data_IF_145668985104
#
_entry.id   IF_145668985104
#
_cell.length_a   1.000
_cell.length_b   1.000
_cell.length_c   1.000
_cell.angle_alpha   90.00
_cell.angle_beta   90.00
_cell.angle_gamma   90.00
#
_symmetry.space_group_name_H-M   'P 1'
#
loop_
_entity.id
_entity.type
_entity.pdbx_description
1 polymer ?
#
# COMPACT_ATOMS: atom_id res chain seq x y z
N UNK A 1 -18.82 -35.85 -19.70
CA UNK A 1 -18.19 -35.69 -18.96
C UNK A 1 -18.99 -34.30 -17.82
N UNK A 2 -19.04 -35.02 -16.40
CA UNK A 2 -19.52 -34.66 -15.76
C UNK A 2 -19.02 -33.25 -14.90
N UNK A 3 -19.37 -31.94 -15.27
CA UNK A 3 -19.07 -30.85 -14.71
C UNK A 3 -19.36 -31.00 -13.27
N UNK A 4 -18.51 -31.44 -12.42
CA UNK A 4 -18.61 -31.10 -10.75
C UNK A 4 -19.34 -29.36 -10.29
N UNK A 5 -20.29 -29.11 -10.45
CA UNK A 5 -20.66 -28.29 -9.89
C UNK A 5 -19.99 -27.75 -8.28
N UNK A 6 -18.40 -27.51 -7.80
CA UNK A 6 -18.61 -27.13 -6.18
C UNK A 6 -19.93 -26.47 -5.87
N UNK A 7 -20.40 -27.20 -4.52
CA UNK A 7 -21.41 -26.87 -4.09
C UNK A 7 -21.08 -25.90 -2.94
N UNK A 8 -21.62 -24.88 -3.26
CA UNK A 8 -20.87 -23.46 -2.30
C UNK A 8 -21.75 -23.86 -0.77
N UNK A 9 -20.51 -24.62 0.37
CA UNK A 9 -21.58 -24.75 1.16
C UNK A 9 -22.01 -23.33 1.96
N UNK A 10 -23.44 -23.61 2.34
CA UNK A 10 -23.72 -22.48 2.84
C UNK A 10 -23.43 -22.78 4.20
N UNK A 11 -22.55 -22.61 5.20
CA UNK A 11 -21.94 -22.56 6.78
C UNK A 11 -22.95 -21.26 6.88
N UNK A 12 -23.20 -21.23 8.66
CA UNK A 12 -23.78 -20.69 9.37
C UNK A 12 -22.95 -19.12 9.39
N UNK A 13 -23.46 -18.18 8.46
CA UNK A 13 -22.43 -16.85 8.39
C UNK A 13 -22.99 -15.83 9.41
N UNK A 14 -24.03 -16.44 10.18
CA UNK A 14 -24.53 -15.30 11.52
C UNK A 14 -23.35 -14.76 12.39
N UNK A 15 -22.37 -15.51 13.16
CA UNK A 15 -21.58 -14.98 14.01
C UNK A 15 -20.06 -15.90 13.80
N UNK A 16 -18.80 -15.36 13.85
CA UNK A 16 -17.79 -15.88 14.46
C UNK A 16 -18.04 -17.08 14.54
N UNK A 17 -17.11 -18.29 13.95
CA UNK A 17 -17.29 -19.72 14.35
C UNK A 17 -15.66 -20.45 14.04
N UNK A 18 -15.41 -21.57 14.54
CA UNK A 18 -14.02 -21.78 14.26
C UNK A 18 -14.60 -23.20 13.25
N UNK A 19 -13.70 -23.63 12.35
CA UNK A 19 -14.00 -24.46 11.44
C UNK A 19 -12.40 -25.64 11.70
N UNK A 20 -12.59 -26.71 11.88
CA UNK A 20 -11.71 -27.66 12.04
C UNK A 20 -10.58 -28.10 10.66
N UNK A 21 -9.44 -28.27 10.60
CA UNK A 21 -9.20 -28.46 9.28
C UNK A 21 -8.84 -29.72 8.63
N UNK A 22 -9.67 -30.70 7.99
CA UNK A 22 -9.54 -32.15 7.76
C UNK A 22 -8.59 -32.23 6.10
N UNK A 23 -7.79 -32.73 6.37
CA UNK A 23 -6.89 -33.02 5.49
C UNK A 23 -6.43 -32.26 4.20
N UNK A 24 -7.03 -30.91 4.28
CA UNK A 24 -6.32 -29.80 3.85
C UNK A 24 -4.83 -29.22 4.58
N UNK A 25 -4.31 -28.33 3.25
CA UNK A 25 -2.74 -27.99 3.84
C UNK A 25 -3.55 -26.37 3.83
N UNK A 26 -4.58 -25.99 3.72
CA UNK A 26 -4.79 -24.77 3.85
C UNK A 26 -6.32 -24.25 4.66
N UNK A 27 -6.93 -23.61 4.96
CA UNK A 27 -8.27 -23.74 5.24
C UNK A 27 -9.18 -23.12 3.88
N UNK A 28 -10.65 -24.15 4.01
CA UNK A 28 -11.30 -23.34 3.22
C UNK A 28 -11.60 -22.43 3.19
N UNK A 29 -12.44 -21.75 1.70
CA UNK A 29 -12.95 -20.07 1.51
C UNK A 29 -14.65 -20.26 2.00
N UNK A 30 -14.73 -19.53 2.61
CA UNK A 30 -15.98 -19.09 3.04
C UNK A 30 -16.36 -17.94 2.79
N UNK A 31 -17.58 -17.75 1.22
CA UNK A 31 -18.21 -16.32 1.25
C UNK A 31 -18.74 -15.59 2.12
N UNK A 32 -17.85 -14.22 2.52
CA UNK A 32 -18.65 -13.24 2.80
C UNK A 32 -17.77 -13.20 4.46
N UNK A 33 -17.08 -14.35 4.52
CA UNK A 33 -15.80 -14.14 5.97
C UNK A 33 -14.35 -14.42 5.41
N UNK A 34 -13.72 -13.37 6.86
CA UNK A 34 -12.20 -13.65 6.83
C UNK A 34 -11.70 -14.76 7.43
N UNK A 35 -10.86 -15.43 7.33
CA UNK A 35 -10.52 -16.45 7.86
C UNK A 35 -8.51 -16.46 7.85
N UNK A 36 -8.80 -16.93 9.44
CA UNK A 36 -6.83 -16.82 10.15
C UNK A 36 -6.89 -18.34 10.03
N UNK A 37 -5.86 -18.98 10.51
CA UNK A 37 -5.44 -20.02 11.07
C UNK A 37 -4.74 -19.57 12.13
N UNK A 38 -5.56 -20.67 13.13
CA UNK A 38 -5.08 -20.65 14.55
C UNK A 38 -4.40 -22.78 15.09
N UNK A 39 -3.69 -22.64 15.57
CA UNK A 39 -3.05 -23.98 15.98
C UNK A 39 -2.72 -24.21 17.13
N UNK A 40 -3.68 -25.17 17.76
CA UNK A 40 -3.37 -25.25 19.07
C UNK A 40 -2.78 -26.46 18.88
N UNK A 41 -1.63 -26.51 20.30
CA UNK A 41 -1.06 -27.38 20.55
C UNK A 41 -1.27 -28.64 21.69
N UNK A 42 -1.71 -29.69 21.84
CA UNK A 42 -1.56 -30.08 22.89
C UNK A 42 -0.26 -30.87 23.39
N UNK A 43 0.13 -30.75 24.49
CA UNK A 43 1.44 -31.83 24.71
C UNK A 43 0.30 -33.15 25.27
N UNK A 44 0.76 -34.30 24.89
CA UNK A 44 0.69 -35.30 25.34
C UNK A 44 1.65 -36.27 26.09
N UNK A 45 1.40 -35.88 27.27
CA UNK A 45 2.52 -36.76 28.07
C UNK A 45 3.48 -38.16 27.55
N UNK A 46 5.07 -37.75 27.63
CA UNK A 46 6.15 -38.31 27.14
C UNK A 46 5.89 -40.07 27.32
N UNK A 47 5.05 -40.84 27.75
CA UNK A 47 5.60 -42.06 28.21
C UNK A 47 4.24 -43.02 27.74
N UNK A 48 4.93 -43.87 26.47
CA UNK A 48 4.20 -44.82 26.13
C UNK A 48 2.34 -45.08 25.51
N UNK A 49 1.79 -44.18 24.72
CA UNK A 49 0.74 -44.04 24.60
C UNK A 49 0.80 -45.29 23.59
N UNK A 50 0.32 -46.36 23.39
CA UNK A 50 0.20 -47.48 22.28
C UNK A 50 -1.73 -47.33 21.58
N UNK A 51 -1.77 -45.93 21.47
CA UNK A 51 -3.02 -45.60 21.23
C UNK A 51 -3.21 -45.55 19.98
N UNK A 52 -3.99 -46.40 18.90
CA UNK A 52 -4.61 -46.24 17.61
C UNK A 52 -5.22 -45.45 17.39
N UNK A 53 -5.57 -44.64 16.15
CA UNK A 53 -6.25 -43.59 16.01
C UNK A 53 -7.17 -43.80 14.47
N UNK A 54 -8.14 -44.55 14.47
CA UNK A 54 -9.11 -44.60 13.10
C UNK A 54 -10.43 -44.12 12.83
N UNK A 55 -10.59 -44.09 11.57
CA UNK A 55 -11.43 -43.03 11.14
C UNK A 55 -11.48 -41.93 10.77
N UNK A 56 -12.62 -40.84 10.61
CA UNK A 56 -12.25 -39.68 10.19
C UNK A 56 -11.79 -38.54 10.86
N UNK A 57 -10.88 -38.26 11.24
CA UNK A 57 -10.05 -37.31 12.35
C UNK A 57 -9.77 -36.14 11.95
N UNK A 58 -9.76 -34.73 12.36
CA UNK A 58 -8.93 -33.63 12.26
C UNK A 58 -7.31 -33.82 11.33
N UNK A 59 -6.90 -33.26 10.78
CA UNK A 59 -5.16 -33.51 10.70
C UNK A 59 -4.78 -32.85 11.90
N UNK A 60 -3.97 -34.24 12.49
CA UNK A 60 -3.08 -34.06 13.26
C UNK A 60 -1.83 -33.93 12.53
N UNK A 61 -0.88 -33.20 13.06
CA UNK A 61 0.69 -33.40 12.93
C UNK A 61 1.74 -34.00 13.94
N UNK A 62 2.51 -34.62 13.90
CA UNK A 62 3.64 -34.85 15.31
C UNK A 62 3.33 -35.89 15.81
N UNK A 63 4.21 -36.97 16.13
CA UNK A 63 4.87 -38.05 16.98
C UNK A 63 4.65 -37.87 18.56
N UNK A 64 4.56 -36.44 19.12
CA UNK A 64 4.46 -36.37 20.53
C UNK A 64 3.80 -35.12 21.13
N UNK A 65 3.05 -34.70 19.76
CA UNK A 65 2.60 -33.31 20.59
C UNK A 65 1.51 -33.46 19.24
N UNK A 66 0.39 -33.31 19.77
CA UNK A 66 -0.74 -33.32 18.52
C UNK A 66 -0.94 -31.84 18.63
N UNK A 67 -1.13 -31.18 17.74
CA UNK A 67 -1.35 -30.15 16.98
C UNK A 67 -2.17 -30.13 16.14
N UNK A 68 -3.70 -29.64 16.59
CA UNK A 68 -5.24 -29.24 16.05
C UNK A 68 -4.85 -27.90 15.11
N UNK A 69 -5.22 -28.04 13.77
CA UNK A 69 -5.51 -26.76 12.93
C UNK A 69 -6.92 -26.49 13.05
N UNK A 70 -6.96 -25.15 13.33
CA UNK A 70 -8.27 -24.55 13.31
C UNK A 70 -8.41 -23.41 11.98
N UNK A 71 -9.52 -23.18 11.38
CA UNK A 71 -9.93 -21.81 10.38
C UNK A 71 -10.73 -21.06 11.48
N UNK A 72 -10.22 -20.11 11.71
CA UNK A 72 -11.09 -19.18 12.77
C UNK A 72 -11.74 -18.20 11.59
N UNK A 73 -13.23 -18.11 10.98
CA UNK A 73 -13.81 -16.98 10.67
C UNK A 73 -14.48 -16.24 11.36
N UNK A 74 -14.20 -15.07 10.39
CA UNK A 74 -15.38 -13.82 10.78
C UNK A 74 -15.76 -13.11 9.98
N UNK A 75 -16.33 -12.19 10.30
CA UNK A 75 -17.52 -11.59 8.93
C UNK A 75 -15.93 -10.37 8.42
N UNK A 76 -16.38 -9.75 7.14
CA UNK A 76 -15.70 -8.70 6.36
C UNK A 76 -16.32 -8.15 7.31
N UNK A 77 -16.23 -6.69 7.78
CA UNK A 77 -16.81 -5.85 8.15
C UNK A 77 -16.86 -5.18 6.66
N UNK A 78 -18.52 -4.63 6.98
CA UNK A 78 -19.26 -3.79 5.78
C UNK A 78 -18.47 -2.66 5.27
N UNK A 79 -18.00 -1.96 6.26
CA UNK A 79 -17.04 -1.35 5.43
C UNK A 79 -15.60 -1.41 5.14
N UNK A 80 -15.50 -2.74 4.84
CA UNK A 80 -14.33 -3.47 4.58
C UNK A 80 -14.49 -2.56 2.24
N UNK A 81 -13.23 -2.06 2.13
CA UNK A 81 -12.69 -1.18 1.51
C UNK A 81 -13.29 -2.26 0.41
N UNK A 82 -13.82 -1.54 -1.10
CA UNK A 82 -14.40 -2.22 -2.07
C UNK A 82 -13.13 -1.95 -2.80
N UNK A 83 -12.49 -3.19 -3.72
CA UNK A 83 -11.47 -3.42 -4.86
C UNK A 83 -11.66 -1.83 -5.51
N UNK A 84 -12.87 -1.74 -6.14
CA UNK A 84 -13.28 -0.79 -7.13
C UNK A 84 -12.99 0.61 -6.66
N UNK A 85 -13.02 0.92 -5.47
CA UNK A 85 -13.18 2.06 -4.97
C UNK A 85 -11.50 2.64 -4.85
N UNK A 86 -10.59 1.51 -4.09
CA UNK A 86 -9.09 1.10 -4.19
C UNK A 86 -8.57 1.69 -5.55
N UNK A 87 -9.20 1.16 -6.34
CA UNK A 87 -8.60 0.93 -7.61
C UNK A 87 -8.58 2.25 -8.58
N UNK A 88 -9.71 3.05 -8.11
CA UNK A 88 -10.13 3.79 -9.01
C UNK A 88 -9.75 5.42 -8.53
N UNK A 89 -9.29 5.08 -7.19
CA UNK A 89 -8.43 6.11 -6.52
C UNK A 89 -6.69 5.91 -6.99
N UNK A 90 -6.32 4.54 -7.10
CA UNK A 90 -4.88 4.74 -7.39
C UNK A 90 -5.26 4.98 -8.77
N UNK A 91 -5.84 4.75 -9.81
CA UNK A 91 -5.76 5.39 -11.62
C UNK A 91 -6.24 6.62 -11.37
N UNK A 92 -6.61 6.88 -10.39
CA UNK A 92 -6.23 8.58 -10.47
C UNK A 92 -5.22 9.47 -10.29
N UNK A 93 -4.42 8.74 -9.26
CA UNK A 93 -3.29 9.33 -8.94
C UNK A 93 -2.05 8.95 -9.77
N UNK A 94 -2.23 7.74 -10.55
CA UNK A 94 -1.08 7.38 -11.55
C UNK A 94 -1.19 8.16 -12.75
N UNK A 95 -2.65 8.67 -12.98
CA UNK A 95 -2.98 9.12 -14.39
C UNK A 95 -2.45 10.84 -14.06
N UNK A 96 -2.63 11.11 -12.81
CA UNK A 96 -2.39 12.79 -12.57
C UNK A 96 -1.00 12.69 -12.72
N UNK A 97 -0.26 11.62 -11.82
CA UNK A 97 1.13 11.49 -11.77
C UNK A 97 1.93 11.71 -13.48
N UNK A 98 1.27 11.13 -14.19
CA UNK A 98 1.40 11.05 -15.78
C UNK A 98 1.24 12.11 -16.69
N UNK A 99 0.63 12.73 -16.15
CA UNK A 99 0.39 14.40 -16.96
C UNK A 99 1.08 15.44 -15.84
N UNK A 100 1.09 15.81 -14.84
CA UNK A 100 2.00 16.39 -14.39
C UNK A 100 3.60 16.08 -13.56
N UNK A 101 3.86 15.03 -12.93
CA UNK A 101 5.19 14.65 -12.54
C UNK A 101 6.29 14.45 -13.45
N UNK A 102 6.97 14.47 -12.38
CA UNK A 102 8.85 14.38 -13.06
C UNK A 102 9.18 13.12 -12.87
N UNK A 103 9.46 12.13 -13.46
CA UNK A 103 10.43 11.03 -13.13
C UNK A 103 11.50 11.36 -12.74
N UNK A 104 12.32 10.84 -11.58
CA UNK A 104 13.47 10.91 -11.05
C UNK A 104 14.42 10.39 -11.96
N UNK A 105 15.79 10.81 -12.90
CA UNK A 105 16.52 10.23 -13.46
C UNK A 105 16.98 9.06 -12.85
N UNK A 106 17.40 8.08 -13.49
CA UNK A 106 18.00 7.04 -12.90
C UNK A 106 18.77 6.78 -11.27
N UNK A 107 17.92 6.43 -10.88
CA UNK A 107 19.17 6.48 -9.28
C UNK A 107 20.71 5.92 -9.15
N UNK A 108 21.62 7.03 -8.59
CA UNK A 108 22.44 6.23 -8.41
C UNK A 108 22.55 4.78 -8.34
N UNK A 109 24.35 4.19 -8.86
CA UNK A 109 23.55 2.74 -9.36
C UNK A 109 23.74 2.58 -7.76
N UNK A 110 23.00 1.33 -7.33
CA UNK A 110 23.00 0.22 -6.27
C UNK A 110 21.37 0.41 -5.35
N UNK A 111 20.64 0.92 -6.37
CA UNK A 111 18.90 1.26 -5.78
C UNK A 111 18.09 0.37 -6.49
N UNK A 112 17.54 -0.68 -6.74
CA UNK A 112 17.06 -1.78 -7.34
C UNK A 112 15.56 -1.32 -7.05
N UNK A 113 15.27 0.00 -6.88
CA UNK A 113 13.84 0.67 -6.54
C UNK A 113 12.99 1.07 -7.46
N UNK A 114 11.84 0.67 -7.57
CA UNK A 114 10.89 1.72 -9.06
C UNK A 114 11.28 3.28 -8.89
N UNK A 115 11.73 3.94 -9.90
CA UNK A 115 11.84 5.26 -9.87
C UNK A 115 11.03 6.55 -9.21
N UNK A 116 11.42 7.23 -8.37
CA UNK A 116 10.31 8.26 -8.00
C UNK A 116 9.59 8.61 -8.30
N UNK A 117 8.48 9.27 -8.67
CA UNK A 117 7.59 10.32 -9.79
C UNK A 117 7.30 11.40 -8.82
N UNK A 118 7.77 11.99 -9.05
CA UNK A 118 7.84 13.79 -7.83
C UNK A 118 6.43 14.82 -8.61
N UNK A 119 5.54 15.01 -7.95
CA UNK A 119 4.55 15.71 -7.77
C UNK A 119 4.72 17.10 -8.02
N UNK A 120 4.38 18.28 -8.91
CA UNK A 120 4.70 19.80 -8.41
C UNK A 120 4.80 20.14 -6.75
N UNK A 121 5.60 21.13 -6.48
CA UNK A 121 5.80 21.54 -4.90
C UNK A 121 4.68 22.59 -4.66
N UNK A 122 3.89 22.93 -5.88
CA UNK A 122 2.48 23.63 -5.41
C UNK A 122 1.55 22.60 -5.10
N UNK A 123 1.67 21.55 -5.60
CA UNK A 123 0.63 20.29 -5.12
C UNK A 123 0.62 20.25 -3.77
N UNK A 124 -0.88 20.01 -3.44
CA UNK A 124 -0.78 19.46 -1.83
C UNK A 124 -1.58 18.16 -1.95
N UNK A 125 -1.81 17.18 -0.99
CA UNK A 125 -2.12 16.01 -1.02
C UNK A 125 -3.89 16.35 -0.56
N UNK A 126 -4.05 17.73 -0.52
CA UNK A 126 -5.33 18.06 0.03
C UNK A 126 -6.28 18.90 -1.31
N UNK A 127 -5.09 19.11 -1.94
CA UNK A 127 -5.68 20.40 -3.97
C UNK A 127 -5.49 18.70 -4.64
N UNK A 128 -4.86 17.72 -4.32
CA UNK A 128 -5.31 16.52 -5.41
C UNK A 128 -6.56 15.73 -5.03
N UNK A 129 -6.88 15.65 -3.87
CA UNK A 129 -7.55 14.87 -3.42
C UNK A 129 -9.04 15.32 -4.01
N UNK A 130 -8.80 16.85 -3.62
CA UNK A 130 -10.20 17.93 -4.31
C UNK A 130 -10.35 17.45 -5.88
N UNK A 131 -9.34 17.75 -6.63
CA UNK A 131 -9.33 17.30 -8.14
C UNK A 131 -10.12 15.78 -8.37
N UNK A 132 -9.84 14.82 -7.06
CA UNK A 132 -10.30 13.33 -7.20
C UNK A 132 -11.73 13.68 -6.99
N UNK A 133 -12.23 14.54 -5.85
CA UNK A 133 -13.68 14.60 -5.55
C UNK A 133 -14.25 15.15 -6.84
N UNK A 134 -13.65 16.45 -7.41
CA UNK A 134 -14.44 16.54 -8.68
C UNK A 134 -14.38 15.64 -9.91
N UNK A 135 -13.20 14.60 -10.01
CA UNK A 135 -13.48 13.44 -10.90
C UNK A 135 -14.40 12.68 -10.61
N UNK A 136 -14.82 12.09 -9.38
CA UNK A 136 -15.59 11.44 -9.35
C UNK A 136 -17.50 12.05 -9.24
N UNK A 137 -17.07 12.98 -9.10
CA UNK A 137 -18.32 13.85 -9.25
C UNK A 137 -19.15 13.41 -11.23
N UNK A 138 -18.10 14.10 -11.68
CA UNK A 138 -18.28 14.16 -13.20
C UNK A 138 -18.42 12.69 -13.25
N UNK A 139 -17.79 11.26 -13.28
CA UNK A 139 -17.82 10.14 -13.55
C UNK A 139 -19.20 9.37 -12.52
N UNK A 140 -19.80 9.96 -11.65
CA UNK A 140 -20.81 9.08 -10.67
C UNK A 140 -20.24 8.30 -10.09
N UNK A 141 -18.98 8.44 -9.91
CA UNK A 141 -18.16 7.38 -9.23
C UNK A 141 -18.19 7.57 -7.82
N UNK A 142 -18.32 6.68 -6.68
CA UNK A 142 -18.51 7.24 -5.14
C UNK A 142 -16.76 7.10 -4.77
N UNK A 143 -16.61 8.81 -4.05
CA UNK A 143 -15.83 9.17 -4.03
C UNK A 143 -15.73 9.11 -2.79
N UNK A 144 -13.95 8.65 -2.46
CA UNK A 144 -13.56 8.46 -1.01
C UNK A 144 -12.89 9.47 -0.28
N UNK A 145 -13.25 9.56 1.10
CA UNK A 145 -12.42 10.66 2.08
C UNK A 145 -11.15 10.67 2.07
N UNK A 146 -10.33 12.24 2.31
CA UNK A 146 -9.39 12.24 2.39
C UNK A 146 -8.53 11.18 2.93
N UNK A 147 -8.98 10.55 4.02
CA UNK A 147 -8.07 9.62 4.99
C UNK A 147 -7.80 8.33 4.27
N UNK A 148 -8.80 8.20 3.48
CA UNK A 148 -8.67 6.38 2.73
C UNK A 148 -8.13 6.72 1.26
N UNK A 149 -7.86 7.98 1.04
CA UNK A 149 -7.46 8.39 -0.64
C UNK A 149 -6.03 8.33 0.01
N UNK A 150 -5.71 8.77 1.07
CA UNK A 150 -4.03 8.75 1.56
C UNK A 150 -3.36 7.50 1.82
N UNK A 151 -3.73 6.81 2.71
CA UNK A 151 -3.94 5.51 3.10
C UNK A 151 -3.62 4.78 1.58
N UNK A 152 -4.25 4.45 0.64
CA UNK A 152 -4.23 3.85 -0.74
C UNK A 152 -3.03 4.78 -1.20
N UNK A 153 -3.04 5.95 -1.27
CA UNK A 153 -2.01 6.27 -1.74
C UNK A 153 -0.12 5.68 -1.35
N UNK A 154 -0.35 6.03 -0.39
CA UNK A 154 0.71 5.13 1.20
C UNK A 154 1.02 3.62 0.47
N UNK A 155 0.33 3.06 0.46
CA UNK A 155 0.07 1.62 0.39
C UNK A 155 0.59 1.47 -1.52
N UNK A 156 -0.61 1.65 -1.86
CA UNK A 156 0.00 1.37 -3.18
C UNK A 156 0.66 1.63 -4.09
N UNK A 157 0.64 2.84 -3.93
CA UNK A 157 1.46 4.19 -5.20
C UNK A 157 2.54 4.85 -3.98
N UNK A 158 4.07 3.97 -3.09
CA UNK A 158 4.65 5.30 -2.61
C UNK A 158 5.35 5.74 -3.34
N UNK A 159 5.93 4.90 -4.76
CA UNK A 159 6.83 5.75 -5.77
C UNK A 159 6.35 7.38 -5.97
N UNK A 160 5.25 7.64 -5.83
CA UNK A 160 4.56 9.05 -6.62
C UNK A 160 4.99 9.96 -5.34
N UNK A 161 5.38 11.18 -5.31
CA UNK A 161 6.03 11.90 -4.62
C UNK A 161 5.87 13.49 -4.39
N UNK A 162 5.31 14.15 -3.21
CA UNK A 162 5.48 15.61 -3.55
C UNK A 162 6.59 16.05 -3.65
N UNK A 163 7.44 16.88 -4.51
CA UNK A 163 8.33 17.88 -4.07
C UNK A 163 8.57 18.39 -3.06
N UNK A 164 9.72 18.33 -2.39
CA UNK A 164 9.69 19.47 -1.58
C UNK A 164 10.14 20.89 -2.17
N UNK A 165 10.04 21.53 -1.92
CA UNK A 165 10.91 23.29 -2.33
C UNK A 165 12.14 23.32 -2.17
N UNK A 166 12.88 22.33 -1.61
CA UNK A 166 14.18 22.10 -2.18
C UNK A 166 14.39 21.02 -3.20
N UNK A 167 13.69 20.37 -3.55
CA UNK A 167 13.80 19.16 -4.56
C UNK A 167 13.65 19.37 -6.31
N UNK A 168 12.51 21.13 -6.43
CA UNK A 168 12.24 21.41 -7.53
C UNK A 168 13.38 22.34 -8.23
N UNK A 169 14.48 22.33 -7.67
CA UNK A 169 15.80 23.56 -7.92
C UNK A 169 16.82 22.79 -8.68
N UNK A 170 17.08 23.39 -9.98
CA UNK A 170 18.27 23.02 -10.79
C UNK A 170 19.72 22.49 -9.87
N UNK A 171 20.54 22.26 -10.19
CA UNK A 171 21.49 21.94 -9.37
C UNK A 171 22.63 23.20 -9.27
N UNK A 172 22.52 24.17 -10.38
CA UNK A 172 23.16 25.69 -9.69
C UNK A 172 22.01 26.63 -8.91
N UNK A 173 20.51 26.16 -9.03
CA UNK A 173 19.88 27.41 -8.26
C UNK A 173 20.53 26.64 -7.13
N UNK A 174 20.35 25.17 -6.62
CA UNK A 174 20.67 24.69 -5.33
C UNK A 174 21.98 25.24 -5.31
N UNK A 175 23.00 25.72 -5.11
CA UNK A 175 24.43 25.71 -5.05
C UNK A 175 24.61 27.34 -4.70
N UNK A 176 23.31 28.08 -5.39
CA UNK A 176 23.94 29.41 -5.19
C UNK A 176 22.88 29.71 -4.35
N UNK A 177 21.57 29.27 -3.42
CA UNK A 177 21.20 29.21 -2.65
C UNK A 177 21.85 29.32 -1.25
N UNK A 178 22.90 27.75 -1.28
CA UNK A 178 23.78 27.38 -0.54
C UNK A 178 24.80 28.56 0.11
N UNK A 179 24.89 29.22 -0.92
CA UNK A 179 26.16 30.31 -0.65
C UNK A 179 25.81 31.28 -0.39
N UNK A 180 24.23 31.67 -0.76
CA UNK A 180 23.43 33.33 0.18
C UNK A 180 23.36 32.87 1.61
N UNK A 181 23.44 31.78 2.00
CA UNK A 181 23.10 31.59 3.12
C UNK A 181 24.42 31.29 3.58
N UNK A 182 25.26 30.69 3.12
CA UNK A 182 26.50 30.33 3.42
C UNK A 182 27.57 32.15 3.96
N UNK A 183 26.84 33.00 3.20
CA UNK A 183 27.80 34.26 2.92
C UNK A 183 27.56 35.05 4.49
N UNK A 184 28.45 35.37 4.94
CA UNK A 184 28.85 36.27 6.06
C UNK A 184 29.04 37.74 5.75
N UNK A 185 29.42 37.99 4.85
CA UNK A 185 29.49 39.49 4.25
C UNK A 185 28.35 40.15 3.45
N UNK A 186 28.12 41.63 3.84
CA UNK A 186 26.99 42.28 2.82
C UNK A 186 27.73 42.00 1.32
N UNK A 187 29.10 41.86 1.07
CA UNK A 187 29.35 42.05 0.05
C UNK A 187 29.81 40.80 -0.83
N UNK A 188 29.35 39.34 -0.63
CA UNK A 188 29.29 38.21 -0.62
C UNK A 188 27.84 38.01 -0.84
N UNK A 189 27.13 38.12 0.21
CA UNK A 189 25.36 37.88 -0.29
C UNK A 189 25.18 38.95 -1.27
N UNK A 190 25.77 39.85 -1.97
CA UNK A 190 25.10 40.49 -2.62
C UNK A 190 25.45 40.25 -4.13
N UNK A 191 27.01 39.63 -4.42
CA UNK A 191 27.47 38.91 -5.55
C UNK A 191 26.57 37.51 -5.87
N UNK A 192 26.53 36.92 -4.28
CA UNK A 192 25.88 35.18 -4.68
C UNK A 192 24.35 35.96 -4.97
N UNK A 193 23.58 36.82 -4.62
CA UNK A 193 22.12 37.11 -4.99
C UNK A 193 22.06 37.69 -6.25
N UNK A 194 22.92 38.84 -6.98
CA UNK A 194 23.28 38.87 -8.37
C UNK A 194 23.43 37.68 -9.57
N UNK A 195 24.24 36.74 -9.00
CA UNK A 195 24.62 35.63 -9.79
C UNK A 195 23.07 34.91 -9.55
N UNK A 196 22.35 34.78 -8.65
CA UNK A 196 20.80 34.09 -8.74
C UNK A 196 20.06 34.75 -9.10
N UNK A 197 19.96 35.94 -9.49
CA UNK A 197 18.90 36.60 -10.28
C UNK A 197 19.12 36.43 -11.39
N UNK A 198 20.80 36.73 -12.10
CA UNK A 198 21.20 36.48 -13.37
C UNK A 198 20.38 34.81 -14.19
N UNK A 199 20.77 33.57 -13.10
CA UNK A 199 20.67 32.61 -13.32
C UNK A 199 18.63 32.26 -13.80
N UNK A 200 17.98 33.02 -12.94
CA UNK A 200 16.44 32.72 -13.07
C UNK A 200 16.16 33.93 -14.42
N UNK A 201 16.60 34.86 -14.79
CA UNK A 201 16.74 35.73 -15.96
C UNK A 201 16.92 35.03 -17.13
N UNK A 202 17.98 34.16 -17.15
CA UNK A 202 18.70 33.85 -18.08
C UNK A 202 17.81 32.40 -18.85
N UNK A 203 17.29 31.63 -17.79
CA UNK A 203 16.00 30.75 -17.43
C UNK A 203 15.21 31.06 -17.93
N UNK A 204 14.45 32.41 -18.00
CA UNK A 204 13.59 32.55 -18.58
C UNK A 204 13.63 33.37 -19.74
N UNK A 205 14.69 33.32 -20.64
CA UNK A 205 14.82 33.45 -21.97
C UNK A 205 14.93 32.60 -22.85
N UNK A 206 15.24 30.93 -22.14
CA UNK A 206 15.51 30.15 -23.08
C UNK A 206 14.01 29.21 -22.73
#
# INVERSE_FOLDING_TARGET
>A
MATETKTIQKLPRIDPFYMMRYTSSICQRVSGMSVTEEIITTDDEDTANNNSVSGSHPKVTGTSNHRLYYCYYRYKPQHALKYEDIHNAITFIVNYAAAVGMPQYEAPRGRDGVPSIFLPSSDTKKGIHELYLASCDETNIRARKMSSFEEAWLKFVPYIKLSKPRDDVCHRCECLRKQVIDAVTEGEKLTVTEMFHRHLEDARRG
#
